data_IF_852485773593
#
_entry.id   IF_852485773593
#
_cell.length_a   1.000
_cell.length_b   1.000
_cell.length_c   1.000
_cell.angle_alpha   90.00
_cell.angle_beta   90.00
_cell.angle_gamma   90.00
#
_symmetry.space_group_name_H-M   'P 1'
#
loop_
_entity.id
_entity.type
_entity.pdbx_description
1 polymer ?
#
# COMPACT_ATOMS: atom_id res chain seq x y z
N UNK A 1 17.68 -40.81 -18.12
CA UNK A 1 17.76 -39.13 -17.36
C UNK A 1 16.28 -39.08 -17.48
N UNK A 2 15.58 -38.76 -16.40
CA UNK A 2 13.94 -37.80 -16.68
C UNK A 2 14.20 -36.67 -17.14
N UNK A 3 13.88 -36.18 -17.95
CA UNK A 3 14.07 -35.16 -19.20
C UNK A 3 12.60 -34.19 -18.46
N UNK A 4 12.88 -33.58 -16.86
CA UNK A 4 12.09 -33.01 -16.41
C UNK A 4 12.52 -31.88 -16.54
N UNK A 5 11.79 -30.75 -17.64
CA UNK A 5 11.56 -29.68 -17.52
C UNK A 5 12.16 -28.57 -16.15
N UNK A 6 12.68 -27.98 -15.58
CA UNK A 6 12.68 -27.61 -14.37
C UNK A 6 11.59 -26.47 -13.86
N UNK A 7 11.21 -26.37 -13.04
CA UNK A 7 9.90 -24.99 -12.51
C UNK A 7 10.40 -24.39 -11.74
N UNK A 8 9.77 -22.92 -11.96
CA UNK A 8 10.39 -21.93 -11.34
C UNK A 8 9.30 -21.33 -10.34
N UNK A 9 8.86 -21.57 -9.65
CA UNK A 9 7.62 -20.69 -8.96
C UNK A 9 8.14 -18.90 -8.15
N UNK A 10 7.56 -18.29 -8.86
CA UNK A 10 7.41 -16.70 -8.27
C UNK A 10 6.07 -16.39 -7.37
N UNK A 11 6.31 -16.04 -6.32
CA UNK A 11 5.27 -15.38 -5.03
C UNK A 11 5.11 -14.49 -5.24
N UNK A 12 4.09 -13.83 -5.79
CA UNK A 12 3.55 -12.45 -5.61
C UNK A 12 3.85 -11.95 -7.42
N UNK A 13 2.77 -11.13 -7.61
CA UNK A 13 2.94 -10.20 -8.90
C UNK A 13 3.25 -8.92 -9.05
N UNK A 14 3.39 -8.54 -8.15
CA UNK A 14 4.17 -7.01 -8.21
C UNK A 14 5.28 -6.74 -8.60
N UNK A 15 5.66 -5.56 -7.92
CA UNK A 15 6.66 -5.18 -9.04
C UNK A 15 7.73 -5.99 -9.41
N UNK A 16 8.59 -6.73 -8.20
CA UNK A 16 9.86 -7.99 -8.62
C UNK A 16 9.25 -8.96 -9.01
N UNK A 17 8.08 -9.58 -8.78
CA UNK A 17 7.71 -10.67 -9.06
C UNK A 17 6.93 -10.89 -10.72
N UNK A 18 6.57 -9.58 -11.24
CA UNK A 18 6.32 -9.18 -12.75
C UNK A 18 7.83 -9.25 -13.12
N UNK A 19 8.63 -8.81 -13.15
CA UNK A 19 9.74 -8.12 -13.82
C UNK A 19 10.52 -9.40 -13.89
N UNK A 20 10.66 -10.42 -12.93
CA UNK A 20 11.63 -11.22 -12.96
C UNK A 20 10.42 -12.44 -14.10
N UNK A 21 9.46 -12.67 -13.80
CA UNK A 21 8.30 -13.60 -14.58
C UNK A 21 8.86 -12.67 -16.43
N UNK A 22 8.88 -11.29 -16.53
CA UNK A 22 8.84 -10.82 -17.79
C UNK A 22 10.27 -11.18 -18.28
N UNK A 23 11.11 -10.88 -17.50
CA UNK A 23 12.27 -10.92 -18.16
C UNK A 23 13.14 -12.56 -18.25
N UNK A 24 12.46 -13.29 -17.23
CA UNK A 24 12.59 -14.67 -17.61
C UNK A 24 12.03 -15.43 -18.88
N UNK A 25 11.07 -15.20 -19.30
CA UNK A 25 10.29 -15.03 -20.70
C UNK A 25 11.48 -14.73 -21.71
N UNK A 26 12.06 -13.89 -21.41
CA UNK A 26 13.20 -13.18 -22.58
C UNK A 26 14.52 -14.25 -22.82
N UNK A 27 14.86 -14.66 -21.21
CA UNK A 27 15.96 -15.21 -21.31
C UNK A 27 16.15 -16.75 -21.58
N UNK A 28 14.85 -17.34 -21.46
CA UNK A 28 14.79 -18.95 -21.38
C UNK A 28 14.01 -18.98 -22.90
N UNK A 29 15.11 -20.37 -23.40
CA UNK A 29 14.30 -20.59 -24.36
C UNK A 29 13.49 -21.49 -24.08
N UNK A 30 12.30 -22.08 -25.23
CA UNK A 30 10.88 -22.65 -24.83
C UNK A 30 11.52 -23.69 -24.67
N UNK A 31 10.77 -24.81 -23.75
CA UNK A 31 11.34 -25.56 -22.75
C UNK A 31 12.39 -26.05 -21.99
N UNK A 32 13.21 -24.53 -21.51
CA UNK A 32 14.22 -24.79 -20.83
C UNK A 32 13.93 -24.51 -19.26
N UNK A 33 12.85 -23.81 -18.95
CA UNK A 33 12.37 -23.91 -17.72
C UNK A 33 10.82 -23.68 -17.82
N UNK A 34 9.71 -23.85 -17.04
CA UNK A 34 8.43 -23.34 -16.80
C UNK A 34 8.34 -21.91 -15.42
N UNK A 35 7.75 -21.65 -16.24
CA UNK A 35 7.76 -20.48 -15.08
C UNK A 35 6.25 -20.41 -14.78
N UNK A 36 6.10 -20.34 -13.49
CA UNK A 36 4.90 -20.20 -12.81
C UNK A 36 4.54 -18.75 -11.66
N UNK A 37 3.58 -18.15 -11.42
CA UNK A 37 3.89 -16.67 -11.24
C UNK A 37 1.96 -17.04 -10.29
N UNK A 38 2.33 -16.88 -9.02
CA UNK A 38 0.85 -16.93 -8.30
C UNK A 38 1.15 -15.55 -7.20
N UNK A 39 0.27 -15.01 -7.47
CA UNK A 39 -0.50 -13.56 -6.90
C UNK A 39 -2.10 -13.41 -6.62
N UNK A 40 -2.69 -13.12 -5.74
CA UNK A 40 -3.72 -13.05 -5.46
C UNK A 40 -4.86 -11.72 -6.70
N UNK A 41 -3.94 -11.22 -7.33
CA UNK A 41 -4.40 -9.74 -8.00
C UNK A 41 -4.28 -10.47 -9.35
N UNK A 42 -5.04 -10.23 -10.58
CA UNK A 42 -4.80 -10.63 -11.71
C UNK A 42 -3.70 -9.68 -12.74
N UNK A 43 -3.02 -8.56 -11.73
CA UNK A 43 -2.03 -7.27 -12.06
C UNK A 43 -1.18 -6.99 -11.51
N UNK A 44 0.13 -6.08 -11.57
CA UNK A 44 0.83 -5.53 -11.03
C UNK A 44 0.36 -4.52 -10.44
N UNK A 45 0.70 -3.33 -9.43
CA UNK A 45 0.22 -2.43 -9.58
C UNK A 45 1.48 -1.73 -9.44
N UNK A 46 1.50 -0.32 -10.13
CA UNK A 46 2.52 0.58 -9.59
C UNK A 46 2.42 1.30 -8.39
N UNK A 47 2.54 1.07 -7.63
CA UNK A 47 2.24 1.84 -6.05
C UNK A 47 2.81 3.50 -6.25
N UNK A 48 3.85 3.79 -6.82
CA UNK A 48 3.94 5.41 -6.89
C UNK A 48 2.84 6.18 -7.26
N UNK A 49 2.13 5.77 -8.04
CA UNK A 49 0.81 6.37 -8.38
C UNK A 49 -1.00 6.00 -7.92
N UNK A 50 -0.27 5.46 -6.62
CA UNK A 50 -1.54 5.44 -5.63
C UNK A 50 -1.67 6.69 -5.50
N UNK A 51 -1.02 7.45 -4.89
CA UNK A 51 -1.56 9.14 -4.61
C UNK A 51 -2.08 10.03 -5.51
N UNK A 52 -2.10 9.75 -6.80
CA UNK A 52 -2.78 10.27 -7.85
C UNK A 52 -3.88 9.39 -8.34
N UNK A 53 -4.18 8.43 -7.59
CA UNK A 53 -5.14 7.72 -8.02
C UNK A 53 -6.19 8.12 -7.24
N UNK A 54 -5.70 8.32 -5.98
CA UNK A 54 -6.37 8.54 -4.47
C UNK A 54 -7.00 10.36 -4.86
N UNK A 55 -6.65 11.30 -5.26
CA UNK A 55 -7.05 12.29 -5.57
C UNK A 55 -7.69 12.41 -6.94
N UNK A 56 -8.23 11.25 -7.35
CA UNK A 56 -8.55 11.19 -8.66
C UNK A 56 -7.44 12.27 -10.03
N UNK A 57 -6.32 12.19 -9.94
CA UNK A 57 -5.86 12.95 -11.30
C UNK A 57 -5.50 12.05 -12.09
N UNK A 58 -5.10 10.81 -11.96
CA UNK A 58 -5.04 9.56 -12.79
C UNK A 58 -6.59 8.77 -12.68
N UNK A 59 -6.49 7.65 -13.46
CA UNK A 59 -7.17 6.73 -13.22
C UNK A 59 -6.57 5.52 -12.56
N UNK A 60 -7.19 4.85 -12.30
CA UNK A 60 -7.04 3.72 -11.27
C UNK A 60 -6.07 2.81 -12.29
N UNK A 61 -6.96 2.36 -13.78
CA UNK A 61 -6.67 1.62 -14.49
C UNK A 61 -4.86 1.85 -15.19
N UNK A 62 -4.85 3.65 -15.14
CA UNK A 62 -3.75 3.81 -15.29
C UNK A 62 -2.04 3.31 -14.64
N UNK A 63 -2.31 3.00 -13.52
CA UNK A 63 -1.95 2.22 -12.59
C UNK A 63 -1.62 0.77 -12.36
N UNK A 64 -2.05 -0.21 -13.17
CA UNK A 64 -1.82 -1.41 -12.93
C UNK A 64 -1.44 -1.80 -14.15
N UNK A 65 -0.48 -3.15 -14.21
CA UNK A 65 0.06 -3.87 -15.46
C UNK A 65 -0.77 -5.41 -15.56
N UNK A 66 -1.88 -5.73 -16.34
CA UNK A 66 -2.07 -6.94 -16.00
C UNK A 66 -0.92 -8.17 -16.56
N UNK A 67 -0.84 -8.78 -15.98
CA UNK A 67 0.27 -10.05 -15.52
C UNK A 67 -0.38 -10.73 -16.73
N UNK A 68 -1.65 -11.51 -17.54
CA UNK A 68 -2.05 -12.58 -18.16
C UNK A 68 -1.81 -11.68 -19.61
N UNK A 69 -2.22 -10.23 -19.82
CA UNK A 69 -1.61 -9.18 -20.72
C UNK A 69 -0.50 -10.00 -21.10
N UNK A 70 0.87 -9.24 -20.35
CA UNK A 70 2.27 -9.10 -20.55
C UNK A 70 3.02 -10.23 -20.87
N UNK A 71 2.86 -11.28 -19.57
CA UNK A 71 3.23 -12.48 -19.67
C UNK A 71 2.62 -13.43 -20.60
N UNK A 72 3.27 -13.89 -21.67
CA UNK A 72 2.66 -14.66 -22.85
C UNK A 72 3.20 -16.37 -22.69
N UNK A 73 4.42 -16.52 -21.69
CA UNK A 73 4.98 -18.00 -21.95
C UNK A 73 4.60 -18.46 -20.34
N UNK A 74 4.51 -17.47 -19.56
CA UNK A 74 4.37 -17.89 -17.87
C UNK A 74 3.24 -18.15 -17.46
N UNK A 75 2.57 -19.29 -17.19
CA UNK A 75 1.36 -19.44 -16.07
C UNK A 75 1.01 -18.69 -14.83
N UNK A 76 0.51 -18.13 -15.21
CA UNK A 76 -0.35 -16.81 -14.39
C UNK A 76 -1.31 -17.45 -13.11
N UNK A 77 -1.54 -17.84 -12.36
CA UNK A 77 -2.28 -18.49 -11.56
C UNK A 77 -2.63 -17.37 -10.39
N UNK A 78 -4.07 -16.49 -10.38
CA UNK A 78 -4.44 -16.21 -9.55
C UNK A 78 -5.38 -16.67 -8.28
N UNK A 79 -4.41 -16.28 -7.05
CA UNK A 79 -4.39 -17.55 -5.88
C UNK A 79 -3.31 -16.43 -4.80
N UNK A 80 -3.54 -17.25 -3.86
CA UNK A 80 -2.84 -17.13 -2.57
C UNK A 80 -1.36 -18.13 -2.46
N UNK A 81 -0.61 -17.90 -2.01
CA UNK A 81 0.52 -18.52 -1.31
C UNK A 81 -0.02 -18.51 0.26
N UNK A 82 -0.09 -19.62 0.48
CA UNK A 82 -0.57 -19.67 2.13
C UNK A 82 0.57 -20.73 3.18
N UNK A 83 1.10 -21.87 2.00
CA UNK A 83 2.82 -22.55 2.67
C UNK A 83 3.88 -22.37 2.08
N UNK A 84 4.91 -22.46 2.32
CA UNK A 84 6.12 -22.53 1.59
C UNK A 84 6.90 -23.73 2.20
N UNK A 85 6.58 -25.00 2.40
CA UNK A 85 7.65 -26.30 2.71
C UNK A 85 9.01 -26.23 1.37
N UNK A 86 10.03 -25.30 1.82
CA UNK A 86 11.11 -25.16 0.78
C UNK A 86 11.95 -26.25 1.17
N UNK A 87 12.12 -27.30 2.07
CA UNK A 87 12.55 -28.19 2.63
C UNK A 87 12.53 -29.97 1.44
N UNK A 88 10.96 -29.53 1.02
CA UNK A 88 10.61 -30.58 0.23
C UNK A 88 10.21 -29.87 -1.32
N UNK A 89 10.43 -28.59 -1.70
CA UNK A 89 10.30 -28.15 -2.62
C UNK A 89 8.77 -27.73 -3.20
N UNK A 90 7.74 -27.65 -2.14
CA UNK A 90 6.23 -27.39 -1.95
C UNK A 90 5.82 -26.40 -1.62
N UNK A 91 4.78 -25.86 -2.67
CA UNK A 91 4.03 -24.42 -1.76
C UNK A 91 2.50 -24.57 -2.02
N UNK A 92 2.21 -24.14 -0.82
CA UNK A 92 0.38 -24.78 -0.61
C UNK A 92 -0.22 -23.05 -1.73
N UNK A 93 -1.13 -23.33 -2.74
CA UNK A 93 -1.56 -22.33 -3.33
C UNK A 93 -3.15 -22.87 -2.80
N UNK A 94 -4.31 -21.73 -2.23
CA UNK A 94 -5.32 -21.25 -2.11
C UNK A 94 -5.78 -20.32 -2.63
N UNK A 95 -6.85 -21.00 -3.94
CA UNK A 95 -7.31 -20.32 -4.58
C UNK A 95 -8.51 -19.41 -3.84
N UNK A 96 -9.27 -18.27 -4.43
CA UNK A 96 -10.26 -17.65 -3.92
C UNK A 96 -11.56 -18.58 -4.14
N UNK A 97 -12.07 -19.86 -4.65
CA UNK A 97 -12.95 -20.54 -4.95
C UNK A 97 -11.94 -21.85 -5.07
N UNK A 98 -12.78 -23.21 -4.28
CA UNK A 98 -12.27 -24.60 -4.16
C UNK A 98 -11.03 -24.89 -3.42
N UNK A 99 -10.87 -26.00 -3.57
CA UNK A 99 -9.36 -26.88 -2.47
C UNK A 99 -8.14 -25.82 -2.56
N UNK A 100 -7.47 -25.90 -1.72
CA UNK A 100 -5.62 -25.58 -1.63
C UNK A 100 -5.24 -27.15 -2.47
N UNK A 101 -4.42 -26.56 -3.31
CA UNK A 101 -3.24 -28.00 -3.65
C UNK A 101 -2.28 -27.46 -3.44
N UNK A 102 -0.87 -28.34 -3.77
CA UNK A 102 0.51 -28.42 -3.50
C UNK A 102 0.89 -28.04 -5.05
N UNK A 103 1.80 -27.08 -5.03
CA UNK A 103 2.92 -26.52 -5.91
C UNK A 103 3.84 -27.09 -6.19
N UNK A 104 4.23 -27.77 -6.48
CA UNK A 104 5.90 -28.35 -6.93
C UNK A 104 6.91 -27.63 -7.30
N UNK A 105 8.45 -27.14 -6.87
CA UNK A 105 8.95 -26.40 -7.67
C UNK A 105 10.54 -26.85 -7.81
N UNK A 106 11.40 -26.24 -7.99
CA UNK A 106 13.22 -26.85 -8.44
C UNK A 106 13.42 -25.44 -7.74
N UNK A 107 13.12 -23.98 -8.15
CA UNK A 107 13.38 -22.95 -7.81
C UNK A 107 12.35 -21.82 -7.12
N UNK A 108 12.52 -21.38 -6.25
CA UNK A 108 11.10 -20.19 -5.97
C UNK A 108 11.80 -18.51 -6.07
N UNK A 109 10.94 -17.31 -6.05
CA UNK A 109 11.59 -16.76 -6.15
C UNK A 109 10.56 -16.10 -5.20
N UNK A 110 10.65 -15.52 -4.26
CA UNK A 110 9.67 -14.62 -3.00
C UNK A 110 9.36 -13.40 -3.15
N UNK A 111 8.69 -12.66 -3.80
CA UNK A 111 8.38 -11.51 -4.01
C UNK A 111 6.66 -11.11 -3.28
N UNK A 112 6.57 -11.52 -2.40
CA UNK A 112 5.08 -11.59 -1.79
C UNK A 112 4.35 -10.21 -1.58
N UNK A 113 5.57 -9.56 -1.20
CA UNK A 113 5.64 -7.76 -1.05
C UNK A 113 5.34 -7.78 0.46
N UNK A 114 5.02 -5.99 0.84
CA UNK A 114 4.36 -6.62 2.18
C UNK A 114 3.03 -5.34 2.23
N UNK A 115 2.41 -5.52 3.70
CA UNK A 115 1.87 -4.67 3.83
C UNK A 115 1.57 -4.06 5.10
N UNK A 116 0.50 -2.64 4.74
CA UNK A 116 0.19 -2.21 5.89
C UNK A 116 0.35 -2.73 7.33
N UNK A 117 1.69 -1.82 8.01
CA UNK A 117 1.68 -2.35 9.61
C UNK A 117 -0.08 -1.85 10.35
N UNK A 118 -0.69 -2.52 11.10
CA UNK A 118 -1.64 -1.80 11.93
C UNK A 118 -0.89 -2.34 13.15
N UNK A 119 -0.60 -0.79 14.29
CA UNK A 119 -0.41 -1.02 15.64
C UNK A 119 -1.25 -1.30 16.45
N UNK A 120 -1.34 -2.20 17.64
CA UNK A 120 -2.90 -1.97 18.75
C UNK A 120 -2.90 -0.62 18.86
N UNK A 121 -3.68 -0.23 17.93
CA UNK A 121 -3.68 1.26 18.32
C UNK A 121 -5.77 1.82 17.91
N UNK A 122 -6.50 1.72 19.54
CA UNK A 122 -7.64 1.25 19.17
C UNK A 122 -8.61 2.22 17.73
N UNK A 123 -9.28 1.50 16.99
CA UNK A 123 -10.16 2.04 16.26
C UNK A 123 -9.19 2.52 15.07
N UNK A 124 -7.90 2.38 14.47
CA UNK A 124 -7.29 2.26 13.02
C UNK A 124 -7.50 1.48 12.54
N UNK A 125 -7.62 0.26 12.88
CA UNK A 125 -7.99 -1.23 12.08
C UNK A 125 -9.53 -0.61 11.21
N UNK A 126 -10.39 -0.22 11.67
CA UNK A 126 -11.92 -0.32 11.24
C UNK A 126 -12.05 0.99 10.66
N UNK A 127 -11.10 2.01 11.09
CA UNK A 127 -11.62 3.61 10.68
C UNK A 127 -10.43 4.26 10.08
N UNK A 128 -9.23 3.39 9.50
CA UNK A 128 -8.66 4.18 8.70
C UNK A 128 -7.79 3.30 7.14
N UNK A 129 -7.64 3.99 6.43
CA UNK A 129 -7.51 3.39 5.14
C UNK A 129 -5.99 2.97 4.96
N UNK A 130 -5.68 1.86 4.34
CA UNK A 130 -4.32 2.44 3.98
C UNK A 130 -4.34 2.38 2.59
N UNK A 131 -2.78 3.00 2.10
CA UNK A 131 -2.62 3.01 0.59
C UNK A 131 -1.29 1.79 -0.19
N UNK A 132 -1.97 0.65 -0.38
CA UNK A 132 -1.15 -0.39 -0.58
C UNK A 132 -1.66 -0.61 -2.02
N UNK A 133 -3.21 -0.36 -1.92
CA UNK A 133 -3.68 -1.59 -3.38
C UNK A 133 -4.32 -0.06 -4.37
N UNK A 134 -5.07 -0.57 -5.34
CA UNK A 134 -5.40 0.50 -6.31
C UNK A 134 -7.06 0.69 -5.50
N UNK A 135 -7.88 -0.72 -5.22
CA UNK A 135 -8.97 -0.78 -4.45
C UNK A 135 -9.18 0.48 -3.00
N UNK A 136 -7.44 0.76 -2.56
CA UNK A 136 -7.79 1.16 -1.15
C UNK A 136 -7.86 2.95 -1.85
N UNK A 137 -6.97 3.37 -2.76
CA UNK A 137 -6.82 4.36 -3.19
C UNK A 137 -8.29 5.20 -4.00
N UNK A 138 -8.73 4.40 -4.57
CA UNK A 138 -9.83 4.49 -4.94
C UNK A 138 -11.18 4.70 -3.96
N UNK A 139 -10.92 3.94 -2.57
CA UNK A 139 -11.89 4.08 -1.73
C UNK A 139 -11.79 5.68 -1.05
N UNK A 140 -10.30 6.00 -0.95
CA UNK A 140 -9.60 7.22 -0.57
C UNK A 140 -10.85 8.25 -1.21
N UNK A 141 -10.25 8.35 -2.30
CA UNK A 141 -11.52 9.48 -3.62
C UNK A 141 -12.84 9.54 -2.86
N UNK A 142 -12.86 8.05 -3.04
CA UNK A 142 -14.52 8.20 -3.40
C UNK A 142 -14.96 8.71 -2.06
N UNK A 143 -14.67 8.25 -0.93
CA UNK A 143 -14.60 8.82 0.62
C UNK A 143 -14.55 10.33 0.57
N UNK A 144 -13.60 11.16 0.06
CA UNK A 144 -13.22 12.26 0.19
C UNK A 144 -14.79 13.16 -0.41
N UNK A 145 -14.58 12.41 -1.46
CA UNK A 145 -15.88 13.46 -2.51
C UNK A 145 -17.19 12.92 -2.06
N UNK A 146 -17.74 11.41 -1.42
CA UNK A 146 -18.82 11.49 -0.56
C UNK A 146 -19.11 12.45 0.56
N UNK A 147 -17.65 12.74 1.24
CA UNK A 147 -17.72 13.81 2.10
C UNK A 147 -17.68 14.78 1.44
N UNK A 148 -17.66 15.74 0.71
CA UNK A 148 -17.87 17.15 0.21
C UNK A 148 -19.22 17.03 -0.41
N UNK A 149 -20.18 15.99 -0.88
CA UNK A 149 -20.88 16.55 -1.48
C UNK A 149 -21.72 16.19 0.52
N UNK A 150 -22.07 15.16 1.06
CA UNK A 150 -22.68 15.55 2.57
C UNK A 150 -22.49 17.05 3.35
N UNK A 151 -21.28 17.31 3.04
CA UNK A 151 -20.93 18.74 3.76
C UNK A 151 -21.22 19.79 3.32
N UNK A 152 -21.82 19.87 2.09
CA UNK A 152 -22.32 20.70 0.70
C UNK A 152 -23.83 21.46 1.54
N UNK A 153 -24.35 20.07 2.20
CA UNK A 153 -25.78 20.07 2.35
C UNK A 153 -26.36 19.92 4.06
N UNK A 154 -25.50 20.34 4.49
CA UNK A 154 -24.80 20.47 6.29
C UNK A 154 -25.09 21.69 6.62
N UNK A 155 -25.82 22.47 7.65
CA UNK A 155 -25.02 23.64 8.25
C UNK A 155 -23.78 23.62 8.51
N UNK A 156 -23.38 24.86 8.60
CA UNK A 156 -21.75 25.09 9.47
C UNK A 156 -22.19 24.46 10.89
N UNK A 157 -21.37 23.38 11.19
CA UNK A 157 -21.24 22.50 12.87
C UNK A 157 -19.94 21.18 12.55
N UNK A 158 -20.41 20.49 14.03
CA UNK A 158 -19.49 19.80 14.07
C UNK A 158 -19.53 18.37 13.18
N UNK A 159 -20.69 18.17 12.48
CA UNK A 159 -20.40 16.71 11.24
C UNK A 159 -20.11 17.29 10.27
N UNK A 160 -20.37 18.80 10.05
CA UNK A 160 -19.94 19.20 8.64
C UNK A 160 -17.95 19.65 8.45
N UNK A 161 -17.71 20.09 9.67
CA UNK A 161 -16.26 20.12 10.21
C UNK A 161 -15.56 18.62 9.75
N UNK A 162 -15.95 17.77 10.66
CA UNK A 162 -15.72 16.40 10.62
C UNK A 162 -16.02 15.64 8.93
N UNK A 163 -16.50 15.90 8.65
CA UNK A 163 -16.58 15.60 7.07
C UNK A 163 -15.62 16.16 6.47
N UNK A 164 -15.48 17.40 6.32
CA UNK A 164 -14.22 18.19 5.68
C UNK A 164 -13.05 18.27 6.29
N UNK A 165 -12.22 17.75 7.41
CA UNK A 165 -11.37 17.05 8.05
C UNK A 165 -10.45 15.73 7.52
N UNK A 166 -9.77 16.04 6.69
CA UNK A 166 -8.55 14.57 6.24
C UNK A 166 -7.27 14.58 7.48
N UNK A 167 -7.27 13.69 7.65
CA UNK A 167 -6.07 12.80 8.46
C UNK A 167 -5.49 12.02 7.71
N UNK A 168 -3.97 12.26 7.28
CA UNK A 168 -3.05 11.51 7.24
C UNK A 168 -2.06 11.16 8.07
N UNK A 169 -1.75 9.75 8.49
CA UNK A 169 -0.66 9.48 9.38
C UNK A 169 0.20 8.94 8.97
N UNK A 170 1.75 9.51 8.92
CA UNK A 170 3.16 8.80 8.26
C UNK A 170 3.25 9.80 7.81
N UNK A 171 4.47 10.61 7.77
CA UNK A 171 5.34 11.51 6.98
C UNK A 171 6.59 11.20 6.56
N UNK A 172 6.27 9.65 5.97
CA UNK A 172 6.90 8.85 4.72
C UNK A 172 6.62 9.92 3.43
N UNK A 173 7.70 9.07 2.04
CA UNK A 173 7.34 9.42 0.97
C UNK A 173 5.38 9.39 0.73
N UNK A 174 4.92 8.17 0.69
CA UNK A 174 3.70 7.86 0.58
C UNK A 174 2.57 8.71 1.42
N UNK A 175 2.93 8.92 2.39
CA UNK A 175 1.93 9.85 3.25
C UNK A 175 2.01 11.15 2.69
N UNK A 176 3.46 11.79 2.88
CA UNK A 176 3.64 13.28 1.82
C UNK A 176 2.81 13.28 0.85
N UNK A 177 3.06 12.11 -0.41
CA UNK A 177 2.15 12.82 -1.57
C UNK A 177 1.04 12.49 -1.51
N UNK A 178 0.56 11.39 -0.64
CA UNK A 178 -1.30 11.36 -0.92
C UNK A 178 -1.76 12.44 0.05
N UNK A 179 -1.10 12.98 1.02
CA UNK A 179 -1.44 14.26 1.40
C UNK A 179 -1.55 15.64 1.08
N UNK A 180 -0.44 15.71 -0.29
CA UNK A 180 -0.66 16.66 -0.92
C UNK A 180 -1.26 16.34 -2.31
N UNK A 181 -1.61 15.56 -2.65
CA UNK A 181 -2.42 15.36 -3.53
C UNK A 181 -4.22 15.51 -3.33
N UNK A 182 -4.62 14.87 -1.83
CA UNK A 182 -5.58 15.22 -1.38
C UNK A 182 -5.81 16.64 -1.34
N UNK A 183 -4.90 17.53 -0.80
CA UNK A 183 -4.97 18.63 -0.17
C UNK A 183 -5.89 19.83 -1.83
N UNK A 184 -4.51 19.34 -2.57
CA UNK A 184 -4.72 19.59 -3.81
C UNK A 184 -5.95 19.65 -5.03
N UNK A 185 -6.94 18.83 -4.68
CA UNK A 185 -8.18 17.87 -4.93
C UNK A 185 -9.09 18.92 -4.09
N UNK A 186 -8.96 18.97 -2.86
CA UNK A 186 -9.82 19.36 -2.24
C UNK A 186 -10.12 20.45 -2.31
N UNK A 187 -9.16 21.81 -2.77
CA UNK A 187 -8.98 22.71 -2.87
C UNK A 187 -9.83 23.35 -4.70
N UNK A 188 -9.44 22.09 -5.38
CA UNK A 188 -10.23 21.98 -6.69
C UNK A 188 -11.65 21.75 -6.91
N UNK A 189 -11.68 21.02 -5.78
CA UNK A 189 -13.52 20.39 -5.56
C UNK A 189 -14.33 22.48 -4.92
N UNK A 190 -13.45 22.81 -4.06
CA UNK A 190 -14.04 24.07 -3.96
C UNK A 190 -14.89 25.01 -4.78
N UNK A 191 -13.96 25.20 -6.27
CA UNK A 191 -14.65 25.78 -7.21
C UNK A 191 -16.11 25.00 -8.06
N UNK A 192 -16.67 23.81 -6.90
CA UNK A 192 -17.51 22.95 -7.43
C UNK A 192 -18.92 22.79 -6.41
N UNK A 193 -18.16 23.39 -5.12
CA UNK A 193 -19.17 23.27 -4.21
C UNK A 193 -19.28 24.61 -3.80
N UNK A 194 -19.96 25.80 -4.22
CA UNK A 194 -19.99 26.97 -3.68
C UNK A 194 -20.32 27.39 -2.10
N UNK A 195 -21.14 26.37 -1.72
CA UNK A 195 -21.55 26.33 -0.59
C UNK A 195 -20.41 26.13 0.94
N UNK A 196 -19.18 25.82 0.37
CA UNK A 196 -18.24 24.96 0.99
C UNK A 196 -16.96 26.14 0.94
N UNK A 197 -16.50 26.67 1.75
CA UNK A 197 -15.02 27.55 1.65
C UNK A 197 -13.69 27.06 2.20
N UNK A 198 -12.66 27.36 1.59
CA UNK A 198 -11.45 26.89 1.76
C UNK A 198 -10.99 27.00 3.54
N UNK A 199 -11.74 27.52 4.21
CA UNK A 199 -10.78 27.02 5.66
C UNK A 199 -11.90 26.36 6.47
N UNK A 200 -12.97 26.19 5.80
CA UNK A 200 -13.48 24.79 6.25
C UNK A 200 -12.91 23.26 5.96
N UNK A 201 -11.94 23.59 5.13
CA UNK A 201 -11.03 22.05 4.94
C UNK A 201 -9.81 22.01 5.91
N UNK A 202 -10.46 20.86 6.60
CA UNK A 202 -8.41 20.88 7.01
C UNK A 202 -8.15 19.79 7.08
N UNK A 203 -6.85 19.50 7.15
CA UNK A 203 -5.55 18.98 6.65
C UNK A 203 -4.66 18.68 7.55
N UNK A 204 -4.27 17.21 8.55
CA UNK A 204 -3.60 17.30 9.15
C UNK A 204 -3.07 16.02 8.70
N UNK A 205 -1.41 16.00 8.65
CA UNK A 205 -0.78 14.69 8.64
C UNK A 205 0.22 14.87 10.11
N UNK A 206 0.27 13.56 10.61
CA UNK A 206 0.86 12.97 11.94
C UNK A 206 1.88 12.30 11.58
N UNK A 207 3.06 12.47 12.55
CA UNK A 207 4.29 12.14 12.25
C UNK A 207 4.76 11.85 13.30
N UNK A 208 5.58 10.49 13.91
CA UNK A 208 5.79 10.14 14.73
C UNK A 208 7.73 10.89 15.36
N UNK A 209 7.97 11.18 14.50
CA UNK A 209 9.32 11.67 14.40
C UNK A 209 9.38 13.51 14.22
N UNK A 210 10.60 13.71 15.00
CA UNK A 210 10.85 15.21 14.57
C UNK A 210 10.81 15.55 12.91
N UNK A 211 10.57 15.14 11.65
CA UNK A 211 11.03 15.46 10.68
C UNK A 211 10.21 14.42 9.39
N UNK A 212 9.64 15.18 8.38
CA UNK A 212 9.17 13.99 7.40
C UNK A 212 10.33 13.26 6.13
N UNK A 213 9.97 12.84 5.70
CA UNK A 213 10.78 11.92 4.76
C UNK A 213 12.26 12.39 5.22
N UNK A 214 12.78 11.05 6.15
CA UNK A 214 13.76 11.34 6.78
C UNK A 214 15.34 11.14 5.88
N UNK A 215 14.23 10.38 4.62
CA UNK A 215 15.09 10.10 3.52
C UNK A 215 15.52 10.90 2.59
N UNK A 216 15.26 12.15 2.88
CA UNK A 216 15.92 13.76 1.64
C UNK A 216 16.87 14.28 2.47
N UNK A 217 17.61 15.24 1.81
CA UNK A 217 17.92 16.11 2.98
C UNK A 217 17.18 17.18 3.78
N UNK A 218 17.51 17.54 4.44
CA UNK A 218 16.92 18.47 5.96
C UNK A 218 16.01 19.98 5.41
N UNK A 219 16.95 20.32 3.86
CA UNK A 219 16.44 21.35 3.38
C UNK A 219 15.23 21.21 2.76
N UNK A 220 15.46 20.31 1.85
CA UNK A 220 14.18 20.08 1.15
C UNK A 220 12.80 19.49 1.70
N UNK A 221 12.87 18.87 3.39
CA UNK A 221 11.90 18.35 4.14
C UNK A 221 11.43 19.74 4.84
N UNK A 222 12.14 20.25 5.18
CA UNK A 222 12.00 22.31 5.40
C UNK A 222 11.36 22.50 4.32
N UNK A 223 11.41 22.89 3.34
CA UNK A 223 10.84 23.52 2.20
C UNK A 223 9.53 22.76 1.73
N UNK A 224 9.60 21.55 1.52
CA UNK A 224 7.98 20.90 1.39
C UNK A 224 7.07 21.19 2.80
N UNK A 225 7.47 20.91 3.99
CA UNK A 225 6.83 21.40 5.01
C UNK A 225 5.78 22.89 4.77
N UNK A 226 7.08 24.18 4.36
CA UNK A 226 6.90 25.38 4.01
C UNK A 226 5.47 25.66 3.20
N UNK A 227 6.10 24.55 2.06
CA UNK A 227 4.63 24.75 1.06
C UNK A 227 3.54 24.06 1.17
N UNK A 228 3.43 23.13 2.03
CA UNK A 228 2.44 22.59 2.63
C UNK A 228 1.56 23.55 3.54
N UNK A 229 2.48 24.35 4.04
CA UNK A 229 1.64 25.29 5.33
C UNK A 229 1.21 26.35 4.71
N UNK A 230 1.49 26.95 3.10
CA UNK A 230 0.91 27.99 2.70
C UNK A 230 -0.33 27.41 1.61
N UNK A 231 -0.29 26.16 1.74
CA UNK A 231 -1.17 25.41 1.30
C UNK A 231 -2.58 25.49 2.48
N UNK A 232 -2.47 25.52 3.49
CA UNK A 232 -3.38 25.60 4.12
C UNK A 232 -3.33 24.00 5.39
N UNK A 233 -2.48 23.11 4.90
CA UNK A 233 -1.90 22.07 5.18
C UNK A 233 -1.12 21.96 6.71
N UNK A 234 -1.86 21.25 8.12
CA UNK A 234 -1.48 21.30 9.18
C UNK A 234 -0.12 20.22 8.95
N UNK A 235 1.14 19.95 10.10
CA UNK A 235 1.73 19.18 10.12
C UNK A 235 2.57 18.98 11.60
N UNK A 236 2.00 17.77 12.17
CA UNK A 236 2.08 17.55 13.32
C UNK A 236 3.29 16.60 14.03
N UNK A 237 4.52 17.13 13.70
CA UNK A 237 5.79 16.68 14.32
C UNK A 237 5.95 16.14 15.64
N UNK A 238 6.72 14.81 15.67
CA UNK A 238 6.80 14.60 17.42
C UNK A 238 5.33 13.64 17.90
N UNK A 239 4.56 14.10 16.88
CA UNK A 239 3.33 13.41 17.48
C UNK A 239 2.72 11.92 17.17
N UNK A 240 2.17 11.23 17.37
CA UNK A 240 1.67 10.10 17.59
C UNK A 240 0.12 9.76 17.62
N UNK A 241 -0.39 8.90 16.74
CA UNK A 241 -2.16 8.83 16.98
C UNK A 241 -2.24 7.60 17.89
N UNK A 242 -2.79 7.94 19.16
CA UNK A 242 -3.21 6.87 20.27
C UNK A 242 -4.29 6.35 20.42
N UNK A 243 -5.36 6.92 19.36
CA UNK A 243 -6.96 6.11 18.93
C UNK A 243 -7.77 7.17 17.66
N UNK A 244 -8.40 6.39 17.24
CA UNK A 244 -9.34 6.68 16.11
C UNK A 244 -10.64 6.24 16.34
N UNK A 245 -11.62 6.32 17.20
CA UNK A 245 -12.82 5.81 17.63
C UNK A 245 -13.58 7.06 17.52
N UNK A 246 -15.39 6.15 16.66
CA UNK A 246 -16.19 7.17 16.60
C UNK A 246 -15.77 8.22 15.70
N UNK A 247 -15.17 8.54 15.04
CA UNK A 247 -14.66 9.69 14.04
C UNK A 247 -13.64 10.54 14.90
N UNK A 248 -12.76 10.12 15.85
CA UNK A 248 -12.03 11.01 16.42
C UNK A 248 -10.54 10.68 16.43
N UNK A 249 -9.72 10.96 15.88
CA UNK A 249 -8.51 10.93 15.80
C UNK A 249 -7.91 11.12 16.99
N UNK A 250 -7.27 11.14 18.02
CA UNK A 250 -6.71 11.36 19.30
C UNK A 250 -5.23 11.32 19.17
N UNK A 251 -4.73 12.09 19.62
CA UNK A 251 -3.50 12.40 19.67
C UNK A 251 -2.25 12.04 20.93
N UNK A 252 -1.10 11.54 20.84
CA UNK A 252 -0.13 11.94 22.10
C UNK A 252 -0.05 13.04 23.05
N UNK A 253 -0.66 14.23 22.21
CA UNK A 253 -0.28 15.43 23.07
C UNK A 253 -1.84 16.12 23.58
N UNK A 254 -2.69 15.08 23.56
CA UNK A 254 -4.12 15.32 24.11
C UNK A 254 -5.17 15.95 23.09
N UNK A 255 -4.45 16.22 22.13
CA UNK A 255 -5.26 16.69 21.25
C UNK A 255 -6.32 15.61 20.29
N UNK A 256 -7.55 15.89 20.01
CA UNK A 256 -8.73 14.97 19.59
C UNK A 256 -8.56 16.10 17.85
N UNK A 257 -8.82 15.31 16.88
CA UNK A 257 -9.49 15.59 15.39
C UNK A 257 -10.24 15.20 15.21
N UNK A 258 -11.26 15.70 15.37
CA UNK A 258 -13.11 14.82 14.11
C UNK A 258 -12.27 14.55 12.76
N UNK A 259 -12.23 13.96 12.34
CA UNK A 259 -12.20 13.11 10.83
C UNK A 259 -13.18 12.02 10.57
N UNK A 260 -13.67 12.22 9.36
CA UNK A 260 -14.28 11.11 8.62
C UNK A 260 -13.46 10.29 7.46
N UNK A 261 -12.01 11.27 7.19
CA UNK A 261 -11.14 10.35 5.92
C UNK A 261 -9.82 10.35 7.27
N UNK A 262 -9.57 9.15 7.27
CA UNK A 262 -8.36 8.66 8.04
C UNK A 262 -7.23 7.82 7.46
N UNK A 263 -5.97 8.61 6.37
CA UNK A 263 -4.93 7.03 5.30
C UNK A 263 -4.38 7.53 6.41
N UNK A 264 -3.78 5.74 6.63
CA UNK A 264 -2.86 5.00 7.31
C UNK A 264 -1.32 4.70 6.10
N UNK A 265 -0.05 5.38 6.44
CA UNK A 265 0.66 5.06 5.62
C UNK A 265 1.96 4.65 6.99
N UNK A 266 1.47 4.81 8.01
CA UNK A 266 2.92 4.41 9.09
C UNK A 266 3.42 2.87 9.34
N UNK A 267 4.15 2.78 8.38
CA UNK A 267 5.15 1.71 8.50
C UNK A 267 4.72 0.45 7.90
N UNK A 268 5.26 -0.45 7.89
CA UNK A 268 4.93 -1.84 6.57
C UNK A 268 5.72 -2.51 7.40
N UNK A 269 5.40 -4.15 7.18
CA UNK A 269 5.34 -5.43 7.42
C UNK A 269 5.60 -6.19 6.57
N UNK A 270 6.63 -7.06 6.57
CA UNK A 270 6.68 -8.38 5.45
C UNK A 270 4.90 -8.98 5.68
N UNK A 271 4.97 -9.66 4.08
CA UNK A 271 3.56 -10.39 4.01
C UNK A 271 3.31 -11.62 5.17
N UNK A 272 2.34 -11.48 6.46
CA UNK A 272 2.70 -12.49 7.51
C UNK A 272 2.22 -13.55 6.86
N UNK A 273 1.34 -13.66 5.95
CA UNK A 273 0.83 -15.33 5.72
C UNK A 273 1.94 -16.23 4.64
N UNK A 274 2.58 -15.29 4.31
CA UNK A 274 3.75 -16.04 2.98
C UNK A 274 5.45 -15.64 4.34
N UNK A 275 5.32 -14.89 5.52
CA UNK A 275 6.90 -15.49 6.13
C UNK A 275 6.34 -16.40 7.38
N UNK A 276 5.10 -16.50 7.97
CA UNK A 276 4.96 -17.34 9.01
C UNK A 276 4.41 -18.97 8.31
N UNK A 277 3.95 -18.57 7.28
CA UNK A 277 3.40 -19.87 6.19
C UNK A 277 4.84 -20.84 5.36
N UNK A 278 6.07 -20.02 5.66
CA UNK A 278 6.97 -20.43 5.34
C UNK A 278 8.08 -21.54 6.60
N UNK A 279 8.76 -22.12 5.79
CA UNK A 279 10.26 -22.69 6.84
C UNK A 279 11.62 -21.86 5.70
N UNK A 280 11.38 -20.46 5.64
CA UNK A 280 12.76 -19.23 5.04
C UNK A 280 13.03 -19.11 6.21
N UNK A 281 14.23 -18.86 6.30
CA UNK A 281 15.09 -18.04 7.71
C UNK A 281 14.57 -16.68 7.26
N UNK A 282 13.93 -15.94 8.48
CA UNK A 282 13.65 -14.19 8.92
C UNK A 282 14.51 -14.03 9.62
N UNK A 283 14.72 -12.63 9.48
CA UNK A 283 15.58 -11.86 10.32
C UNK A 283 14.53 -11.37 11.29
N UNK A 284 14.92 -10.16 12.48
CA UNK A 284 14.32 -9.93 13.72
C UNK A 284 13.54 -9.21 13.59
N UNK A 285 13.18 -8.16 12.00
CA UNK A 285 11.84 -7.56 11.88
C UNK A 285 11.06 -8.29 11.19
N UNK A 286 11.26 -9.64 10.54
CA UNK A 286 9.77 -10.45 10.14
C UNK A 286 10.63 -10.72 8.80
N UNK A 287 11.12 -10.16 7.94
CA UNK A 287 11.39 -10.03 6.78
C UNK A 287 12.41 -11.68 6.12
N UNK A 288 11.81 -12.06 5.32
CA UNK A 288 12.86 -13.03 4.69
C UNK A 288 14.22 -12.69 4.66
N UNK A 289 15.31 -13.11 5.16
CA UNK A 289 17.04 -13.14 5.28
C UNK A 289 17.35 -13.20 3.93
N UNK A 290 18.24 -12.79 2.99
CA UNK A 290 18.81 -12.84 1.76
C UNK A 290 20.15 -12.48 1.94
N UNK A 291 20.71 -13.32 1.03
CA UNK A 291 22.47 -12.89 0.85
C UNK A 291 22.56 -11.62 -0.57
N UNK A 292 23.59 -11.03 -0.37
CA UNK A 292 23.75 -10.20 -1.45
C UNK A 292 23.50 -10.30 -3.22
N UNK A 293 23.54 -11.67 -3.21
CA UNK A 293 23.21 -12.38 -4.84
C UNK A 293 21.41 -12.52 -4.12
N UNK A 294 20.88 -12.16 -3.70
CA UNK A 294 19.10 -12.29 -3.26
C UNK A 294 18.67 -13.83 -2.85
N UNK A 295 19.70 -14.68 -3.05
CA UNK A 295 19.54 -15.74 -2.52
C UNK A 295 18.80 -16.23 -0.98
N UNK A 296 18.15 -17.04 -0.35
CA UNK A 296 17.93 -16.74 0.51
C UNK A 296 18.67 -17.83 1.61
N UNK A 297 19.12 -16.77 3.26
CA UNK A 297 20.33 -17.46 3.77
C UNK A 297 20.87 -16.31 4.69
N UNK A 298 21.83 -16.64 4.99
CA UNK A 298 23.15 -15.83 6.11
C UNK A 298 24.17 -15.52 5.20
N UNK A 299 24.73 -16.61 4.79
CA UNK A 299 26.57 -16.35 3.80
C UNK A 299 26.19 -16.57 3.21
#
# INVERSE_FOLDING_TARGET
MSNTTPRILIVGGGYAGFYTAWKLEKHLRRGEAQVTIVDPLPYMTYQPFLPEVAAGSIEARHSVVSLRRHLKRTRVVTAKITGIDHANKVATVTPALGEPWQEEYDQIVVTAGAVSRTFPIPGIADNAMGLKTIEEAVAIRDKLFSNFDKAATLPPGPERERLLTVVVVGGGFAGIEVFAELRSIASALLKKYPELSFDETHFHLIEAMGRIMPEVSLETSKWVMKSLGERGAAVHLDTQVTGAVGGNVELSTGEVIPSDLIVWTAGVMANPTVVRGSDLPVEERGRIRTRADLRVGSE
#
